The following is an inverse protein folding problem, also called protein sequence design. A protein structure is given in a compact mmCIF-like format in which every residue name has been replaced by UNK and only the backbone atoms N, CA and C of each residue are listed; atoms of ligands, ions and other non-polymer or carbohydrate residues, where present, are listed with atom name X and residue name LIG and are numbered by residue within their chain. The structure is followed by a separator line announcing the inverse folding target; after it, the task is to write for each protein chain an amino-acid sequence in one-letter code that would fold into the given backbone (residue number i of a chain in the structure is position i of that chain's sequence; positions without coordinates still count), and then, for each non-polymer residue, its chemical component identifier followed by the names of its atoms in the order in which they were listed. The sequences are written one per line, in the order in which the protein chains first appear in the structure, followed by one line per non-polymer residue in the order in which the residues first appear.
data_IF_488522748225
#
_entry.id   IF_488522748225
#
_cell.length_a   1.000
_cell.length_b   1.000
_cell.length_c   1.000
_cell.angle_alpha   90.00
_cell.angle_beta   90.00
_cell.angle_gamma   90.00
#
_symmetry.space_group_name_H-M   'P 1'
#
loop_
_entity.id
_entity.type
_entity.pdbx_description
1 polymer ?
#
# COMPACT_ATOMS: atom_id res chain seq x y z
N UNK A 1 9.07 -5.06 -1.71
CA UNK A 1 8.10 -5.90 -0.59
C UNK A 1 6.51 -5.22 -0.87
N UNK A 2 6.24 -3.71 -0.86
CA UNK A 2 5.37 -3.30 -0.72
C UNK A 2 4.97 -3.76 -2.48
N UNK A 3 5.37 -3.31 -3.32
CA UNK A 3 5.21 -3.66 -4.71
C UNK A 3 4.54 -4.86 -5.08
N UNK A 4 5.46 -6.12 -4.57
CA UNK A 4 5.08 -7.51 -4.58
C UNK A 4 3.91 -7.89 -4.35
N UNK A 5 2.74 -7.23 -2.91
CA UNK A 5 1.97 -7.40 -2.26
C UNK A 5 0.74 -6.64 -2.87
N UNK A 6 1.53 -5.48 -3.49
CA UNK A 6 0.05 -4.30 -4.35
C UNK A 6 -0.54 -5.57 -5.45
N UNK A 7 1.24 -5.82 -6.36
CA UNK A 7 0.71 -6.95 -7.56
C UNK A 7 -0.37 -7.80 -7.87
N UNK A 8 0.62 -8.52 -6.68
CA UNK A 8 -0.04 -9.59 -6.51
C UNK A 8 -1.97 -9.54 -5.75
N UNK A 9 -1.87 -8.84 -5.21
CA UNK A 9 -3.59 -8.40 -4.76
C UNK A 9 -4.29 -7.49 -5.77
N UNK A 10 -3.35 -6.71 -6.42
CA UNK A 10 -4.07 -5.92 -7.97
C UNK A 10 -4.56 -7.66 -9.09
N UNK A 11 -3.44 -8.02 -9.03
CA UNK A 11 -3.75 -9.72 -10.17
C UNK A 11 -4.66 -10.52 -9.82
N UNK A 12 -5.22 -10.60 -8.35
CA UNK A 12 -6.13 -11.55 -8.07
C UNK A 12 -7.56 -10.29 -7.87
N UNK A 13 -7.38 -8.60 -8.34
CA UNK A 13 -8.64 -8.55 -8.02
C UNK A 13 -9.25 -8.32 -9.86
N UNK A 14 -7.84 -8.11 -10.59
CA UNK A 14 -8.24 -7.96 -11.65
C UNK A 14 -8.52 -9.10 -12.23
N UNK A 15 -8.43 -10.52 -12.21
CA UNK A 15 -9.22 -11.74 -12.55
C UNK A 15 -10.71 -12.14 -11.44
N UNK A 16 -11.02 -11.55 -10.82
CA UNK A 16 -11.96 -11.44 -9.83
C UNK A 16 -12.05 -12.52 -9.18
N UNK A 17 -10.95 -13.16 -8.46
CA UNK A 17 -10.27 -13.58 -7.63
C UNK A 17 -10.02 -13.17 -6.35
N UNK A 18 -10.32 -11.76 -6.05
CA UNK A 18 -9.83 -11.26 -4.84
C UNK A 18 -10.90 -11.45 -3.70
N UNK A 19 -10.65 -12.25 -2.51
CA UNK A 19 -12.11 -11.80 -1.40
C UNK A 19 -12.09 -10.32 -0.91
N UNK A 20 -12.84 -9.74 -0.20
CA UNK A 20 -13.00 -8.69 0.43
C UNK A 20 -11.89 -8.26 1.26
N UNK A 21 -11.22 -9.22 1.48
CA UNK A 21 -10.15 -8.68 3.22
C UNK A 21 -9.34 -8.49 1.83
N UNK A 22 -8.66 -9.04 0.86
CA UNK A 22 -7.57 -8.61 -0.43
C UNK A 22 -7.80 -7.28 -1.34
N UNK A 23 -9.00 -6.85 -1.31
CA UNK A 23 -9.49 -5.75 -2.11
C UNK A 23 -9.20 -4.56 -1.25
N UNK A 24 -9.92 -4.80 0.07
CA UNK A 24 -9.23 -4.19 1.17
C UNK A 24 -8.00 -4.18 1.41
N UNK A 25 -7.46 -4.91 1.45
CA UNK A 25 -5.84 -4.58 1.58
C UNK A 25 -5.14 -3.90 0.49
N UNK A 26 -5.49 -4.42 -0.46
CA UNK A 26 -4.91 -3.77 -2.03
C UNK A 26 -5.46 -1.90 -1.79
N UNK A 27 -6.22 -1.53 -1.22
CA UNK A 27 -6.63 -0.15 -0.81
C UNK A 27 -5.80 0.84 -0.05
N UNK A 28 -5.18 -0.21 1.48
CA UNK A 28 -4.26 0.62 1.98
C UNK A 28 -3.03 0.35 1.74
N UNK A 29 -2.83 -0.70 0.92
CA UNK A 29 -1.56 -0.84 0.22
C UNK A 29 -1.34 0.65 -0.75
N UNK A 30 -2.24 0.68 -1.55
CA UNK A 30 -2.27 1.50 -2.64
C UNK A 30 -2.55 3.44 -1.68
N UNK A 31 -3.01 2.95 -0.50
CA UNK A 31 -3.25 4.94 0.02
C UNK A 31 -1.48 4.77 1.25
N UNK A 32 -0.88 3.84 1.41
CA UNK A 32 0.13 3.15 2.03
C UNK A 32 1.25 4.03 0.97
N UNK A 33 1.29 3.59 -0.48
CA UNK A 33 2.59 4.00 -1.16
C UNK A 33 2.29 5.70 -1.59
N UNK A 34 0.84 6.10 -1.53
CA UNK A 34 0.36 7.28 -1.77
C UNK A 34 1.32 8.48 -0.81
N UNK A 35 0.69 8.05 0.77
CA UNK A 35 1.03 8.34 1.45
C UNK A 35 3.11 8.50 1.54
N UNK A 36 3.22 7.66 1.35
CA UNK A 36 4.96 7.35 1.06
C UNK A 36 5.64 8.15 0.05
N UNK A 37 5.03 8.11 -1.00
CA UNK A 37 5.93 8.86 -1.83
C UNK A 37 5.39 10.77 -1.58
N UNK A 38 4.05 10.48 -1.36
CA UNK A 38 3.95 12.25 0.06
C UNK A 38 4.93 12.84 1.48
N UNK A 39 5.39 11.83 1.91
CA UNK A 39 6.13 12.20 2.90
C UNK A 39 7.15 13.27 2.47
N UNK A 40 7.45 14.83 3.32
CA UNK A 40 8.14 15.53 2.73
C UNK A 40 9.63 15.05 3.45
N UNK A 41 10.66 14.63 2.62
CA UNK A 41 11.95 13.94 3.11
C UNK A 41 12.50 15.16 3.73
N UNK A 42 12.39 16.60 3.55
CA UNK A 42 12.72 17.90 4.33
C UNK A 42 12.56 17.29 5.54
N UNK A 43 11.49 17.14 6.72
CA UNK A 43 11.43 17.20 7.41
C UNK A 43 12.91 16.23 8.52
N UNK A 44 13.24 15.46 7.56
CA UNK A 44 14.24 14.56 8.77
C UNK A 44 15.12 15.54 9.60
N UNK A 45 15.35 14.94 10.93
CA UNK A 45 15.20 13.63 11.34
C UNK A 45 13.82 13.14 11.70
N UNK A 46 12.56 13.98 12.29
CA UNK A 46 11.60 13.68 12.57
C UNK A 46 10.56 13.60 11.71
N UNK A 47 10.90 12.55 11.08
CA UNK A 47 9.83 12.24 9.36
C UNK A 47 9.12 11.01 9.93
N UNK A 48 7.63 11.01 10.18
CA UNK A 48 6.47 10.21 10.43
C UNK A 48 6.49 9.25 9.14
N UNK A 49 7.09 8.50 9.52
CA UNK A 49 6.94 7.22 8.16
C UNK A 49 5.28 6.48 8.36
N UNK A 50 4.80 6.35 7.76
CA UNK A 50 3.87 5.81 7.51
C UNK A 50 3.60 3.92 7.87
N UNK A 51 2.82 3.29 8.64
CA UNK A 51 3.52 2.16 8.80
C UNK A 51 2.84 1.13 7.76
N UNK A 52 3.70 -0.03 7.42
CA UNK A 52 3.03 -0.68 6.56
C UNK A 52 1.64 -1.69 6.84
N UNK A 53 0.72 -1.67 5.97
CA UNK A 53 -0.37 -2.70 6.45
C UNK A 53 -0.05 -3.80 6.57
N UNK A 54 -0.88 -4.59 7.19
CA UNK A 54 -1.21 -5.96 7.72
C UNK A 54 -2.19 -6.64 7.21
#
# INVERSE_FOLDING_TARGET
EADNIITYLQEAVDVDLATEEEATALQKWKKYRVLLNRVDISMAPDIEWPQKPV
#
